data_IF_298878646286
#
_entry.id   IF_298878646286
#
_cell.length_a   1.000
_cell.length_b   1.000
_cell.length_c   1.000
_cell.angle_alpha   90.00
_cell.angle_beta   90.00
_cell.angle_gamma   90.00
#
_symmetry.space_group_name_H-M   'P 1'
#
loop_
_entity.id
_entity.type
_entity.pdbx_description
1 polymer ?
#
# COMPACT_ATOMS: atom_id res chain seq x y z
N UNK A 1 12.21 -63.70 -2.17
CA UNK A 1 11.26 -64.04 -3.60
C UNK A 1 11.25 -62.38 -4.20
N UNK A 2 11.54 -62.32 -5.27
CA UNK A 2 11.77 -60.68 -5.55
C UNK A 2 9.90 -60.83 -6.28
N UNK A 3 9.85 -59.74 -6.39
CA UNK A 3 8.08 -59.51 -6.96
C UNK A 3 8.31 -58.57 -8.12
N UNK A 4 8.14 -59.19 -9.71
CA UNK A 4 8.26 -58.36 -10.08
C UNK A 4 6.54 -57.90 -10.51
N UNK A 5 6.87 -56.35 -10.44
CA UNK A 5 5.26 -55.80 -10.74
C UNK A 5 5.63 -55.24 -12.32
N UNK A 6 4.51 -55.24 -12.97
CA UNK A 6 4.33 -55.24 -14.64
C UNK A 6 3.62 -53.63 -14.69
N UNK A 7 4.00 -52.69 -14.83
CA UNK A 7 3.05 -51.84 -14.53
C UNK A 7 1.53 -51.41 -16.11
N UNK A 8 0.82 -52.16 -16.20
CA UNK A 8 -0.07 -52.03 -16.87
C UNK A 8 -1.27 -50.91 -16.20
N UNK A 9 -1.27 -49.84 -16.65
CA UNK A 9 -2.39 -48.73 -15.97
C UNK A 9 -1.94 -47.49 -15.92
N UNK A 10 -2.45 -46.24 -16.25
CA UNK A 10 -2.26 -44.77 -16.39
C UNK A 10 -2.97 -44.47 -14.60
N UNK A 11 -2.22 -43.96 -13.74
CA UNK A 11 -2.98 -43.12 -12.72
C UNK A 11 -3.25 -41.98 -12.71
N UNK A 12 -4.25 -41.84 -12.43
CA UNK A 12 -4.16 -40.38 -11.93
C UNK A 12 -3.71 -39.90 -10.98
N UNK A 13 -3.01 -38.40 -10.99
CA UNK A 13 -2.70 -37.95 -10.72
C UNK A 13 -2.88 -37.47 -8.89
N UNK A 14 -1.98 -38.30 -7.98
CA UNK A 14 -2.65 -37.69 -6.42
C UNK A 14 -1.81 -36.27 -6.05
N UNK A 15 -2.72 -35.47 -5.38
CA UNK A 15 -2.81 -34.19 -5.05
C UNK A 15 -1.42 -33.66 -3.88
N UNK A 16 -0.80 -34.60 -3.31
CA UNK A 16 -0.42 -34.26 -2.06
C UNK A 16 1.38 -34.68 -2.35
N UNK A 17 2.18 -33.65 -2.23
CA UNK A 17 3.33 -33.73 -2.65
C UNK A 17 4.38 -34.59 -1.12
N UNK A 18 4.92 -35.60 -1.41
CA UNK A 18 5.42 -35.94 0.18
C UNK A 18 7.24 -36.31 -0.16
N UNK A 19 7.73 -35.58 0.56
CA UNK A 19 9.49 -35.67 0.00
C UNK A 19 10.13 -36.77 0.38
N UNK A 20 11.03 -37.74 -0.32
CA UNK A 20 11.88 -38.83 0.38
C UNK A 20 13.20 -38.82 0.15
N UNK A 21 13.34 -39.23 1.11
CA UNK A 21 14.86 -39.49 1.31
C UNK A 21 15.76 -41.17 0.59
N UNK A 22 16.13 -40.98 -0.45
CA UNK A 22 15.95 -42.07 -1.16
C UNK A 22 17.56 -42.14 -1.84
N UNK A 23 17.82 -43.51 -1.46
CA UNK A 23 19.91 -44.22 -1.72
C UNK A 23 19.28 -44.65 -3.28
N UNK A 24 20.42 -44.07 -3.94
CA UNK A 24 20.65 -45.03 -5.48
C UNK A 24 21.70 -45.73 -5.86
N UNK A 25 21.77 -47.07 -5.69
CA UNK A 25 22.95 -47.58 -5.94
C UNK A 25 23.61 -47.71 -7.05
N UNK A 26 22.57 -47.05 -8.57
CA UNK A 26 23.28 -47.56 -9.64
C UNK A 26 24.34 -46.93 -10.43
N UNK A 27 25.19 -45.83 -9.93
CA UNK A 27 26.27 -45.17 -10.17
C UNK A 27 27.28 -44.44 -8.98
N UNK A 28 27.23 -45.27 -8.25
CA UNK A 28 28.11 -45.16 -6.56
C UNK A 28 27.36 -44.44 -5.78
N UNK A 29 27.68 -45.27 -4.47
CA UNK A 29 26.58 -44.68 -3.44
C UNK A 29 26.37 -43.25 -3.24
N UNK A 30 25.12 -42.69 -3.65
CA UNK A 30 24.76 -41.65 -3.26
C UNK A 30 23.29 -41.48 -2.96
N UNK A 31 23.29 -41.01 -1.57
CA UNK A 31 21.90 -40.69 -1.03
C UNK A 31 21.48 -39.42 -1.74
N UNK A 32 20.34 -39.22 -1.72
CA UNK A 32 19.71 -38.03 -2.37
C UNK A 32 18.26 -37.92 -2.35
N UNK A 33 17.95 -36.23 -1.58
CA UNK A 33 16.54 -36.46 -1.12
C UNK A 33 15.83 -35.78 -2.45
N UNK A 34 14.67 -36.64 -3.14
CA UNK A 34 13.56 -36.58 -3.94
C UNK A 34 12.29 -36.43 -2.90
N UNK A 35 11.72 -35.19 -3.77
CA UNK A 35 10.57 -34.58 -4.06
C UNK A 35 9.39 -35.37 -5.19
N UNK A 36 9.01 -36.46 -4.26
CA UNK A 36 7.50 -37.12 -4.66
C UNK A 36 6.28 -36.49 -5.69
N UNK A 37 6.13 -36.58 -6.75
CA UNK A 37 4.82 -35.66 -7.64
C UNK A 37 5.64 -34.40 -8.38
N UNK A 38 6.76 -34.04 -8.67
CA UNK A 38 7.15 -32.73 -9.52
C UNK A 38 7.03 -33.24 -10.99
N UNK A 39 7.57 -34.15 -10.85
CA UNK A 39 8.09 -34.94 -12.13
C UNK A 39 10.02 -34.05 -12.59
N UNK A 40 10.47 -33.82 -11.14
CA UNK A 40 11.74 -32.82 -11.53
C UNK A 40 13.26 -33.95 -11.59
N UNK A 41 12.74 -35.00 -11.80
CA UNK A 41 13.59 -36.23 -11.60
C UNK A 41 13.76 -37.10 -13.16
N UNK A 42 12.86 -38.18 -12.67
CA UNK A 42 12.59 -38.95 -13.67
C UNK A 42 10.82 -39.74 -13.42
N UNK A 43 9.96 -39.82 -14.28
CA UNK A 43 9.12 -40.21 -13.99
C UNK A 43 8.78 -41.31 -13.96
N UNK A 44 9.18 -42.33 -13.68
CA UNK A 44 8.96 -43.61 -13.87
C UNK A 44 9.77 -44.32 -12.14
N UNK A 45 10.55 -42.83 -11.75
CA UNK A 45 10.60 -43.09 -10.41
C UNK A 45 9.98 -42.64 -9.24
N UNK A 46 8.91 -41.58 -9.73
CA UNK A 46 8.15 -40.65 -8.92
C UNK A 46 7.26 -41.65 -8.82
N UNK A 47 6.42 -42.62 -9.55
CA UNK A 47 5.41 -44.05 -9.48
C UNK A 47 6.18 -44.97 -8.53
N UNK A 48 7.47 -45.03 -8.69
CA UNK A 48 8.25 -46.18 -8.21
C UNK A 48 8.40 -45.77 -6.62
N UNK A 49 8.57 -45.17 -6.03
CA UNK A 49 8.56 -44.22 -4.61
C UNK A 49 7.44 -44.45 -4.18
N UNK A 50 6.31 -44.10 -4.80
CA UNK A 50 5.02 -43.96 -4.39
C UNK A 50 4.36 -45.79 -4.09
N UNK A 51 5.07 -46.84 -4.32
CA UNK A 51 4.46 -47.94 -4.34
C UNK A 51 5.39 -48.95 -3.51
N UNK A 52 6.75 -48.28 -3.03
CA UNK A 52 7.31 -48.59 -1.89
C UNK A 52 7.30 -48.60 0.25
N UNK A 53 7.62 -49.32 0.92
CA UNK A 53 7.56 -49.32 2.04
C UNK A 53 8.80 -48.54 2.54
N UNK A 54 8.28 -47.85 3.94
CA UNK A 54 9.52 -47.28 4.49
C UNK A 54 10.67 -48.46 4.52
N UNK A 55 11.69 -48.38 4.33
CA UNK A 55 12.86 -49.31 4.43
C UNK A 55 13.27 -50.01 3.30
N UNK A 56 12.13 -50.33 2.61
CA UNK A 56 12.76 -51.22 1.79
C UNK A 56 13.58 -51.13 0.86
N UNK A 57 14.29 -52.33 0.12
CA UNK A 57 15.18 -51.71 -1.11
C UNK A 57 14.46 -53.19 -2.08
N UNK A 58 14.13 -51.96 -3.12
CA UNK A 58 13.48 -52.52 -4.14
C UNK A 58 14.46 -52.26 -5.71
N UNK A 59 14.39 -53.37 -6.77
CA UNK A 59 14.77 -52.81 -7.70
C UNK A 59 13.92 -52.81 -8.87
N UNK A 60 14.12 -51.78 -9.81
CA UNK A 60 13.13 -50.73 -11.00
C UNK A 60 13.58 -50.72 -12.16
N UNK A 61 12.83 -51.79 -13.07
CA UNK A 61 13.56 -51.82 -14.33
C UNK A 61 12.46 -50.60 -15.28
N UNK A 62 13.38 -49.20 -15.28
CA UNK A 62 12.67 -47.76 -15.87
C UNK A 62 12.41 -47.73 -17.28
N UNK A 63 11.24 -47.99 -18.32
CA UNK A 63 11.82 -48.00 -19.47
C UNK A 63 11.82 -46.27 -20.24
N UNK A 64 12.23 -46.04 -21.04
CA UNK A 64 12.49 -44.99 -21.62
C UNK A 64 11.70 -44.20 -21.43
N UNK A 65 10.46 -44.25 -21.92
CA UNK A 65 9.33 -43.66 -21.82
C UNK A 65 8.87 -43.01 -20.47
N UNK A 66 9.49 -43.52 -19.61
CA UNK A 66 9.01 -43.09 -18.16
C UNK A 66 10.80 -42.43 -17.57
N UNK A 67 11.57 -42.70 -18.34
CA UNK A 67 12.73 -42.12 -17.99
C UNK A 67 13.32 -40.97 -18.96
N UNK A 68 14.65 -41.04 -19.26
CA UNK A 68 15.46 -39.85 -20.19
C UNK A 68 14.84 -39.74 -21.38
N UNK A 69 14.07 -40.90 -22.22
CA UNK A 69 13.48 -40.98 -23.22
C UNK A 69 14.23 -40.60 -24.30
N UNK A 70 13.92 -39.50 -25.53
CA UNK A 70 14.77 -40.06 -26.59
C UNK A 70 16.06 -39.16 -26.60
N UNK A 71 16.19 -37.78 -25.47
CA UNK A 71 17.25 -37.10 -25.75
C UNK A 71 18.00 -37.29 -24.79
N UNK A 72 17.79 -38.82 -24.12
CA UNK A 72 18.66 -39.09 -23.29
C UNK A 72 19.43 -38.05 -21.87
N UNK A 73 20.65 -38.43 -21.15
CA UNK A 73 21.12 -37.59 -20.56
C UNK A 73 23.00 -37.74 -20.68
N UNK A 74 23.71 -36.81 -21.51
CA UNK A 74 25.00 -36.90 -21.70
C UNK A 74 25.91 -36.58 -20.73
N UNK A 75 26.85 -37.49 -20.63
CA UNK A 75 27.76 -38.27 -21.10
C UNK A 75 27.36 -39.64 -20.49
N UNK A 76 26.04 -39.95 -19.52
CA UNK A 76 26.31 -40.66 -18.65
C UNK A 76 24.74 -42.08 -19.15
N UNK A 77 23.78 -41.65 -19.97
CA UNK A 77 22.92 -42.58 -20.43
C UNK A 77 22.84 -42.08 -21.52
N UNK A 78 22.20 -43.15 -22.55
CA UNK A 78 22.41 -42.70 -23.99
C UNK A 78 20.77 -42.93 -24.52
N UNK A 79 20.47 -41.80 -25.34
CA UNK A 79 19.27 -41.99 -25.75
C UNK A 79 18.30 -43.10 -26.10
N UNK A 80 17.26 -43.54 -25.47
CA UNK A 80 16.36 -44.65 -25.74
C UNK A 80 16.37 -45.41 -24.57
N UNK A 81 17.82 -45.38 -23.80
CA UNK A 81 18.47 -46.32 -23.03
C UNK A 81 17.38 -47.09 -21.66
N UNK A 82 17.24 -48.25 -21.07
CA UNK A 82 16.17 -48.80 -20.59
C UNK A 82 17.03 -48.46 -19.00
N UNK A 83 16.55 -48.07 -17.77
CA UNK A 83 17.63 -47.54 -16.31
C UNK A 83 16.83 -48.66 -15.84
N UNK A 84 18.03 -49.59 -14.84
CA UNK A 84 18.06 -50.28 -14.09
C UNK A 84 18.21 -49.99 -12.46
N UNK A 85 17.39 -49.74 -11.90
CA UNK A 85 17.60 -48.90 -10.67
C UNK A 85 17.24 -50.04 -9.17
N UNK A 86 18.01 -49.76 -8.98
CA UNK A 86 17.85 -50.52 -7.12
C UNK A 86 18.22 -49.03 -5.61
N UNK A 87 16.75 -49.25 -5.63
CA UNK A 87 16.37 -48.21 -4.49
C UNK A 87 16.02 -48.36 -3.23
N UNK A 88 16.39 -47.83 -2.53
CA UNK A 88 16.37 -47.98 -1.00
C UNK A 88 15.41 -46.84 -0.11
N UNK A 89 14.40 -46.94 0.27
CA UNK A 89 13.44 -45.68 0.91
C UNK A 89 13.84 -45.68 2.36
N UNK A 90 15.18 -44.77 2.61
CA UNK A 90 15.34 -44.34 3.84
C UNK A 90 14.44 -43.56 5.13
N UNK A 91 13.72 -42.67 4.59
CA UNK A 91 12.94 -41.68 5.14
C UNK A 91 12.16 -41.16 4.30
N UNK A 92 10.90 -40.98 5.06
CA UNK A 92 9.99 -39.71 4.19
C UNK A 92 9.45 -38.54 4.81
N UNK A 93 9.23 -37.39 4.85
CA UNK A 93 9.08 -36.39 5.14
C UNK A 93 7.33 -35.57 5.11
N UNK A 94 6.58 -35.24 6.23
CA UNK A 94 5.90 -34.25 5.94
C UNK A 94 5.77 -33.51 4.62
N UNK A 95 4.45 -32.94 3.62
CA UNK A 95 4.46 -32.10 2.67
C UNK A 95 5.38 -31.04 3.03
N UNK A 96 5.72 -30.39 2.29
CA UNK A 96 5.99 -28.61 2.31
C UNK A 96 5.12 -28.10 2.19
N UNK A 97 4.78 -27.06 3.49
CA UNK A 97 3.66 -26.48 3.33
C UNK A 97 2.93 -25.38 2.36
N UNK A 98 2.21 -25.49 2.44
CA UNK A 98 0.95 -24.88 1.05
C UNK A 98 1.33 -23.40 1.11
N UNK A 99 1.93 -22.85 -0.31
CA UNK A 99 1.76 -21.60 0.00
C UNK A 99 0.40 -20.80 -0.03
N UNK A 100 -0.02 -19.88 1.34
CA UNK A 100 -1.32 -19.94 1.35
C UNK A 100 -2.04 -18.78 0.05
N UNK A 101 -3.18 -19.69 -0.29
CA UNK A 101 -3.89 -18.68 -1.14
C UNK A 101 -4.15 -16.96 -0.63
N UNK A 102 -4.67 -16.14 -1.95
CA UNK A 102 -4.75 -14.55 -1.43
C UNK A 102 -6.16 -14.73 -0.92
N UNK A 103 -7.17 -15.30 -0.68
CA UNK A 103 -7.87 -15.71 0.53
C UNK A 103 -7.83 -15.70 1.52
N UNK A 104 -7.10 -16.29 2.23
CA UNK A 104 -6.21 -17.30 3.25
C UNK A 104 -5.45 -16.30 3.70
N UNK A 105 -4.41 -15.49 3.08
CA UNK A 105 -3.87 -14.20 3.51
C UNK A 105 -4.80 -13.45 4.05
N UNK A 106 -5.93 -13.11 3.11
CA UNK A 106 -6.51 -12.30 3.69
C UNK A 106 -7.32 -12.27 5.03
N UNK A 107 -7.62 -13.48 5.69
CA UNK A 107 -8.11 -13.83 6.49
C UNK A 107 -7.33 -13.65 7.68
N UNK A 108 -6.18 -14.41 7.38
CA UNK A 108 -5.02 -13.87 8.38
C UNK A 108 -4.65 -12.86 8.49
N UNK A 109 -5.16 -11.96 8.04
CA UNK A 109 -4.69 -10.30 8.29
C UNK A 109 -6.15 -10.02 9.06
N UNK A 110 -7.13 -10.57 8.64
CA UNK A 110 -8.35 -9.90 9.21
C UNK A 110 -8.30 -10.77 10.99
N UNK A 111 -7.74 -11.88 11.35
CA UNK A 111 -7.53 -12.61 12.55
C UNK A 111 -6.48 -11.67 13.33
N UNK A 112 -5.12 -10.98 12.17
CA UNK A 112 -4.28 -10.14 13.04
C UNK A 112 -5.11 -8.91 13.58
N UNK A 113 -5.83 -8.25 12.78
CA UNK A 113 -6.37 -6.90 13.16
C UNK A 113 -7.15 -7.13 14.36
N UNK A 114 -7.86 -7.82 14.18
CA UNK A 114 -8.96 -8.29 15.67
C UNK A 114 -8.31 -8.87 17.09
N UNK A 115 -7.23 -9.46 16.78
CA UNK A 115 -6.27 -10.01 17.72
C UNK A 115 -5.79 -8.28 17.94
N UNK A 116 -5.44 -7.47 17.29
CA UNK A 116 -4.58 -6.23 17.63
C UNK A 116 -5.54 -5.13 18.15
N UNK A 117 -7.08 -5.38 17.22
CA UNK A 117 -7.91 -4.43 18.68
C UNK A 117 -8.41 -4.92 19.62
N UNK A 118 -8.48 -5.91 20.00
CA UNK A 118 -8.95 -6.48 21.15
C UNK A 118 -7.29 -7.11 22.50
N UNK A 119 -6.02 -6.67 21.92
CA UNK A 119 -5.00 -6.16 22.52
C UNK A 119 -5.17 -4.70 23.28
N UNK A 120 -5.33 -3.94 22.20
CA UNK A 120 -5.65 -2.27 22.35
C UNK A 120 -6.74 -2.27 23.49
N UNK A 121 -7.94 -3.01 23.22
CA UNK A 121 -9.53 -2.95 24.60
C UNK A 121 -8.51 -3.24 25.73
N UNK A 122 -8.11 -4.87 25.93
CA UNK A 122 -7.73 -5.36 27.06
C UNK A 122 -6.17 -4.62 27.82
N UNK A 123 -5.33 -3.91 27.00
CA UNK A 123 -4.33 -3.23 27.22
C UNK A 123 -4.72 -1.73 26.67
N UNK A 124 -4.82 -1.15 27.22
CA UNK A 124 -5.18 0.57 26.75
C UNK A 124 -4.33 1.25 27.09
N UNK A 125 -3.52 1.70 25.89
CA UNK A 125 -2.43 2.64 26.09
C UNK A 125 -2.33 3.36 27.09
N UNK A 126 -1.31 3.06 28.27
CA UNK A 126 -1.03 4.16 29.74
C UNK A 126 -1.02 5.55 29.70
N UNK A 127 -1.95 5.63 30.37
CA UNK A 127 -2.47 7.04 30.80
C UNK A 127 -1.14 8.10 30.81
N UNK A 128 0.31 7.29 30.99
CA UNK A 128 1.61 7.87 30.33
C UNK A 128 1.52 8.73 28.98
N UNK A 129 0.84 8.07 27.92
CA UNK A 129 0.48 8.13 26.67
C UNK A 129 -0.24 9.57 26.29
N UNK A 130 -1.07 9.87 27.18
CA UNK A 130 -2.09 11.20 27.52
C UNK A 130 -0.88 11.82 28.06
N UNK A 131 -0.84 11.81 29.47
CA UNK A 131 0.04 13.02 30.37
C UNK A 131 1.50 13.60 29.85
N UNK A 132 1.68 13.01 28.35
CA UNK A 132 2.80 13.66 27.78
C UNK A 132 2.96 14.35 27.26
N UNK A 133 1.52 14.20 26.28
CA UNK A 133 0.95 15.80 25.97
C UNK A 133 0.25 16.92 26.47
N UNK A 134 -0.27 16.75 27.75
CA UNK A 134 -1.13 16.95 28.13
C UNK A 134 -0.60 18.31 29.70
N UNK A 135 0.70 17.94 29.97
CA UNK A 135 1.54 18.77 31.03
C UNK A 135 2.35 19.33 30.21
N UNK A 136 2.02 20.49 29.09
CA UNK A 136 2.82 21.46 28.56
C UNK A 136 3.86 22.40 29.45
N UNK A 137 2.85 23.21 30.70
CA UNK A 137 3.36 23.98 31.11
C UNK A 137 4.28 24.26 32.51
N UNK A 138 4.29 22.91 33.07
CA UNK A 138 5.09 22.30 33.96
C UNK A 138 6.31 21.39 33.91
N UNK A 139 6.73 21.31 32.67
CA UNK A 139 8.04 20.61 32.33
C UNK A 139 8.68 21.20 31.92
N UNK A 140 8.69 22.42 30.65
CA UNK A 140 9.43 23.46 30.81
C UNK A 140 10.28 24.18 31.96
N UNK A 141 9.91 24.25 32.58
CA UNK A 141 10.12 25.05 33.54
C UNK A 141 10.96 24.13 35.00
N UNK A 142 10.39 22.60 35.14
CA UNK A 142 11.28 21.89 35.99
C UNK A 142 12.41 20.93 35.68
N UNK A 143 12.21 20.67 34.64
CA UNK A 143 13.19 19.97 34.03
C UNK A 143 14.62 19.98 33.53
N UNK A 144 15.62 19.21 34.14
CA UNK A 144 17.13 19.71 33.37
C UNK A 144 17.39 19.86 32.02
N UNK A 145 18.28 20.16 31.51
CA UNK A 145 18.43 20.38 30.13
C UNK A 145 18.69 18.87 29.40
N UNK A 146 19.20 18.11 30.47
CA UNK A 146 19.71 16.96 30.01
C UNK A 146 18.72 15.53 29.43
N UNK A 147 17.82 15.64 30.62
CA UNK A 147 16.47 15.62 30.93
C UNK A 147 15.26 15.42 29.59
N UNK A 148 15.28 16.95 29.46
CA UNK A 148 14.55 17.59 28.11
C UNK A 148 15.13 16.69 27.13
N UNK A 149 16.23 16.89 26.73
CA UNK A 149 16.57 15.87 25.66
C UNK A 149 16.35 14.08 25.48
N UNK A 150 16.44 13.80 26.47
CA UNK A 150 15.75 12.29 26.82
C UNK A 150 14.56 12.07 26.59
N UNK A 151 13.78 12.96 27.00
CA UNK A 151 12.32 13.45 26.41
C UNK A 151 12.16 13.52 25.34
N UNK A 152 12.91 14.52 24.67
CA UNK A 152 12.41 14.50 23.36
C UNK A 152 12.68 13.74 22.33
N UNK A 153 13.93 13.14 22.73
CA UNK A 153 14.27 12.04 22.08
C UNK A 153 12.78 10.58 22.16
N UNK A 154 11.91 10.58 23.00
CA UNK A 154 10.75 9.70 23.47
C UNK A 154 9.93 10.38 22.56
N UNK A 155 9.60 11.86 22.30
CA UNK A 155 8.16 12.29 22.19
C UNK A 155 8.57 12.57 20.81
N UNK A 156 9.64 12.59 19.46
CA UNK A 156 9.60 12.50 18.43
C UNK A 156 9.24 11.72 17.52
N UNK A 157 9.53 10.25 18.17
CA UNK A 157 9.21 9.26 17.49
C UNK A 157 7.42 9.29 17.86
N UNK A 158 6.77 9.26 18.67
CA UNK A 158 5.21 9.10 19.37
C UNK A 158 4.94 10.28 18.11
N UNK A 159 4.99 11.62 17.88
CA UNK A 159 4.41 12.44 17.24
C UNK A 159 4.55 12.02 15.73
N UNK A 160 5.48 11.70 15.57
CA UNK A 160 5.46 10.87 14.06
C UNK A 160 4.44 9.82 13.84
N UNK A 161 4.57 8.81 14.64
CA UNK A 161 3.57 7.85 14.43
C UNK A 161 2.11 8.22 14.68
N UNK A 162 1.82 9.35 15.58
CA UNK A 162 0.72 9.80 15.68
C UNK A 162 0.05 10.38 14.60
N UNK A 163 1.03 11.09 14.05
CA UNK A 163 1.07 11.88 12.70
C UNK A 163 0.68 11.10 10.89
N UNK A 164 1.19 9.63 11.26
CA UNK A 164 0.82 8.91 10.25
C UNK A 164 -0.51 8.33 11.01
N UNK A 165 -0.90 7.66 11.83
CA UNK A 165 -2.38 7.51 11.60
C UNK A 165 -3.06 8.36 11.54
N UNK A 166 -3.25 10.10 11.86
CA UNK A 166 -4.33 10.56 11.70
C UNK A 166 -3.67 11.15 10.20
N UNK A 167 -2.54 10.90 9.43
CA UNK A 167 -2.64 11.11 7.61
C UNK A 167 -3.12 9.93 7.52
N UNK A 168 -3.51 8.94 7.93
CA UNK A 168 -4.21 7.19 7.26
C UNK A 168 -5.80 7.50 7.78
N UNK A 169 -6.26 8.72 8.73
CA UNK A 169 -7.83 8.68 9.26
C UNK A 169 -8.34 10.41 8.07
N UNK A 170 -7.35 10.92 7.06
CA UNK A 170 -7.42 12.23 6.47
C UNK A 170 -8.28 13.37 7.98
N UNK A 171 -7.33 13.16 8.99
CA UNK A 171 -7.29 14.05 9.88
C UNK A 171 -5.96 15.11 9.80
N UNK A 172 -5.91 16.15 8.66
CA UNK A 172 -4.57 16.95 8.00
C UNK A 172 -4.50 17.78 8.73
N UNK A 173 -5.39 18.63 9.49
CA UNK A 173 -4.72 20.04 10.53
C UNK A 173 -4.20 18.91 11.55
N UNK A 174 -4.33 18.04 12.46
CA UNK A 174 -4.27 17.25 13.55
C UNK A 174 -2.84 16.84 12.99
N UNK A 175 -2.58 15.99 12.01
CA UNK A 175 -1.74 15.98 11.62
C UNK A 175 -0.14 16.65 11.46
N UNK A 176 -0.45 18.08 11.03
CA UNK A 176 0.25 19.38 10.50
C UNK A 176 1.01 19.26 11.86
N UNK A 177 -0.50 19.67 12.57
CA UNK A 177 0.80 20.04 14.33
C UNK A 177 1.48 19.12 15.20
N UNK A 178 1.22 17.43 14.20
CA UNK A 178 2.34 16.61 15.09
C UNK A 178 3.68 16.57 14.29
N UNK A 179 3.48 17.21 12.97
CA UNK A 179 4.87 17.57 11.99
C UNK A 179 5.46 18.42 12.50
N UNK A 180 4.71 19.53 12.82
CA UNK A 180 5.42 20.75 12.71
C UNK A 180 6.20 20.60 14.62
N UNK A 181 5.81 19.91 15.36
CA UNK A 181 5.91 19.45 17.01
C UNK A 181 7.21 18.65 16.70
N UNK A 182 7.44 17.95 15.81
CA UNK A 182 8.51 16.63 15.50
C UNK A 182 9.97 17.91 14.60
N UNK A 183 9.47 18.54 13.94
CA UNK A 183 10.30 19.44 13.26
C UNK A 183 11.13 20.79 14.09
N UNK A 184 10.03 21.37 15.37
CA UNK A 184 10.40 21.72 16.58
C UNK A 184 11.38 21.73 17.51
N UNK A 185 11.59 20.15 17.54
CA UNK A 185 12.18 19.10 18.70
C UNK A 185 13.76 18.88 17.39
N UNK A 186 13.12 18.54 16.80
CA UNK A 186 14.19 17.81 15.49
C UNK A 186 14.05 18.01 14.40
N UNK A 187 14.72 19.28 13.46
CA UNK A 187 14.83 20.14 12.31
C UNK A 187 15.77 19.24 11.17
N UNK A 188 16.47 17.98 11.61
CA UNK A 188 17.14 17.24 10.75
C UNK A 188 16.68 15.71 9.96
N UNK A 189 14.99 15.78 11.24
CA UNK A 189 14.37 14.31 10.65
C UNK A 189 13.82 14.41 9.43
N UNK A 190 14.70 13.55 8.40
CA UNK A 190 13.66 13.37 7.60
C UNK A 190 12.18 12.99 7.24
N UNK A 191 12.22 12.19 8.14
CA UNK A 191 10.77 11.61 7.74
C UNK A 191 9.44 12.64 8.45
N UNK A 192 10.23 13.66 9.29
CA UNK A 192 9.08 14.63 9.70
C UNK A 192 8.78 15.44 8.69
N UNK A 193 9.97 15.93 7.77
CA UNK A 193 9.25 16.70 6.56
C UNK A 193 8.43 15.90 5.81
N UNK A 194 8.96 14.56 5.35
CA UNK A 194 8.49 13.88 4.53
C UNK A 194 6.74 13.65 5.00
N UNK A 195 6.91 13.33 5.93
CA UNK A 195 5.07 13.17 6.54
C UNK A 195 4.24 14.53 6.74
N UNK A 196 5.17 15.67 6.65
CA UNK A 196 4.73 17.31 6.59
C UNK A 196 4.24 17.12 4.99
N UNK A 197 4.71 17.03 4.36
CA UNK A 197 4.33 16.85 2.86
C UNK A 197 3.71 16.03 2.13
N UNK A 198 3.46 14.70 3.04
CA UNK A 198 1.88 14.18 2.60
C UNK A 198 0.68 14.81 3.47
N UNK A 199 1.44 15.23 4.25
CA UNK A 199 0.07 16.32 4.65
C UNK A 199 -0.71 17.00 3.78
N UNK A 200 0.25 18.28 3.28
CA UNK A 200 -0.12 19.23 2.21
C UNK A 200 -0.59 18.68 1.13
N UNK A 201 -0.50 17.40 0.92
CA UNK A 201 -0.43 17.06 -0.95
C UNK A 201 -1.99 16.65 -0.45
N UNK A 202 -2.16 15.69 1.31
CA UNK A 202 -3.98 15.71 1.09
C UNK A 202 -4.89 16.99 1.67
N UNK A 203 -4.60 17.70 1.86
CA UNK A 203 -4.78 18.97 1.84
C UNK A 203 -4.95 19.53 0.34
N UNK A 204 -3.91 19.80 -0.37
CA UNK A 204 -4.00 20.00 -1.97
C UNK A 204 -5.00 18.91 -2.61
N UNK A 205 -4.81 17.77 -2.56
CA UNK A 205 -6.18 16.71 -3.30
C UNK A 205 -7.33 17.10 -2.33
N UNK A 206 -7.78 17.31 -1.06
CA UNK A 206 -8.96 18.05 -0.99
C UNK A 206 -9.56 19.16 -1.08
N UNK A 207 -8.93 19.55 -1.67
CA UNK A 207 -8.98 21.48 -2.35
C UNK A 207 -9.46 21.19 -3.66
N UNK A 208 -8.99 19.89 -4.36
CA UNK A 208 -9.06 19.91 -5.76
C UNK A 208 -10.24 18.74 -6.15
N UNK A 209 -10.35 18.25 -5.37
CA UNK A 209 -11.82 17.47 -4.96
C UNK A 209 -12.94 17.85 -5.03
N UNK A 210 -13.06 19.37 -4.20
CA UNK A 210 -13.98 20.35 -4.02
C UNK A 210 -14.17 20.96 -5.67
N UNK A 211 -13.70 20.96 -6.55
CA UNK A 211 -13.89 21.26 -8.08
C UNK A 211 -14.44 20.02 -8.51
N UNK A 212 -14.36 18.95 -8.42
CA UNK A 212 -14.77 17.97 -8.75
C UNK A 212 -15.98 18.07 -8.29
N UNK A 213 -16.63 18.18 -6.99
CA UNK A 213 -17.74 17.98 -6.41
C UNK A 213 -18.92 19.42 -6.51
N UNK A 214 -18.18 20.18 -7.39
CA UNK A 214 -18.63 21.74 -8.02
C UNK A 214 -18.98 22.62 -6.73
N UNK A 215 -17.90 22.70 -5.32
CA UNK A 215 -18.08 22.88 -4.62
C UNK A 215 -17.22 24.08 -4.19
N UNK A 216 -17.79 25.65 -3.98
CA UNK A 216 -16.67 26.46 -3.79
C UNK A 216 -15.02 26.43 -3.28
N UNK A 217 -14.31 26.94 -3.80
CA UNK A 217 -13.15 26.64 -3.00
C UNK A 217 -11.79 27.46 -3.77
N UNK A 218 -10.92 27.73 -2.92
CA UNK A 218 -9.62 29.16 -3.21
C UNK A 218 -8.36 28.73 -3.57
N UNK A 219 -8.17 29.24 -4.84
CA UNK A 219 -7.04 28.53 -5.76
C UNK A 219 -5.83 28.91 -4.99
N UNK A 220 -5.93 29.98 -4.32
CA UNK A 220 -4.02 30.76 -3.28
C UNK A 220 -4.24 29.43 -2.83
N UNK A 221 -5.23 29.64 -1.76
CA UNK A 221 -5.29 28.41 -0.17
C UNK A 221 -4.61 27.18 -1.18
N UNK A 222 -5.03 26.43 -2.29
CA UNK A 222 -4.23 25.23 -2.76
C UNK A 222 -3.00 25.92 -3.46
N UNK A 223 -2.82 26.82 -3.91
CA UNK A 223 -1.20 27.45 -3.72
C UNK A 223 -0.60 27.40 -3.01
N UNK A 224 -0.82 27.80 -1.84
CA UNK A 224 -0.20 27.57 -0.68
C UNK A 224 0.47 26.31 -0.14
N UNK A 225 -0.72 25.13 0.08
CA UNK A 225 -0.64 24.17 -0.06
C UNK A 225 0.65 23.52 -0.88
N UNK A 226 0.44 23.57 -2.23
CA UNK A 226 0.89 23.21 -2.91
C UNK A 226 2.65 23.45 -2.56
N UNK A 227 3.09 24.98 -2.46
CA UNK A 227 4.50 25.58 -1.78
C UNK A 227 4.71 24.75 -0.46
N UNK A 228 4.25 24.26 0.36
CA UNK A 228 4.45 23.70 1.66
C UNK A 228 4.67 22.31 1.69
N UNK A 229 3.88 21.67 0.52
CA UNK A 229 3.88 20.36 0.25
C UNK A 229 5.55 20.18 -0.51
N UNK A 230 5.96 20.98 -1.79
CA UNK A 230 7.23 20.83 -2.52
C UNK A 230 8.25 21.43 -1.31
N UNK A 231 8.52 22.12 -0.56
CA UNK A 231 9.55 22.48 0.09
C UNK A 231 9.63 22.18 1.18
N UNK A 232 9.26 21.27 1.81
CA UNK A 232 8.89 20.01 2.73
C UNK A 232 9.43 18.67 2.32
N UNK A 233 8.83 18.69 1.37
CA UNK A 233 9.45 17.39 0.44
C UNK A 233 11.10 17.23 -0.10
N UNK A 234 11.21 18.58 -0.58
CA UNK A 234 12.66 19.25 -0.88
C UNK A 234 13.71 18.78 0.23
N UNK A 235 13.20 19.71 1.29
CA UNK A 235 13.70 19.41 2.61
C UNK A 235 14.22 17.91 2.87
N UNK A 236 12.99 17.26 2.93
CA UNK A 236 13.34 15.50 3.36
C UNK A 236 14.29 14.93 2.30
N UNK A 237 14.26 15.38 0.74
CA UNK A 237 14.90 14.97 -0.15
C UNK A 237 16.69 14.67 0.48
N UNK A 238 16.77 16.32 0.46
CA UNK A 238 17.83 17.15 1.11
C UNK A 238 18.54 16.22 2.16
N UNK A 239 17.50 15.66 3.22
CA UNK A 239 17.84 14.98 4.12
C UNK A 239 18.07 13.72 4.13
N UNK A 240 17.78 13.05 3.24
CA UNK A 240 18.34 11.59 2.97
C UNK A 240 19.01 11.17 2.00
N UNK A 241 20.35 11.99 2.02
CA UNK A 241 21.61 12.08 1.13
C UNK A 241 21.81 10.82 0.03
N UNK A 242 20.55 10.64 -0.76
CA UNK A 242 20.27 10.01 -2.28
C UNK A 242 19.93 8.55 -1.84
N UNK A 243 19.46 8.27 -0.77
CA UNK A 243 18.18 6.90 -0.76
C UNK A 243 17.34 6.95 -1.37
N UNK A 244 17.01 6.43 -2.82
CA UNK A 244 15.99 6.56 -3.73
C UNK A 244 14.53 5.29 -2.61
N UNK A 245 14.38 6.34 -1.70
CA UNK A 245 12.77 6.04 -0.95
C UNK A 245 11.91 5.61 -1.92
N UNK A 246 11.55 4.51 -2.44
CA UNK A 246 10.80 4.18 -3.27
C UNK A 246 9.23 4.96 -3.10
N UNK A 247 8.75 5.23 -1.81
CA UNK A 247 7.67 6.49 -1.15
C UNK A 247 8.09 7.92 -1.24
N UNK A 248 8.90 8.00 -1.08
CA UNK A 248 9.43 9.68 -1.54
C UNK A 248 9.22 9.92 -3.43
N UNK A 249 9.87 8.86 -4.32
CA UNK A 249 9.62 8.90 -5.61
C UNK A 249 7.97 8.46 -6.01
N UNK A 250 7.36 8.17 -5.01
CA UNK A 250 5.64 8.37 -5.24
C UNK A 250 5.02 9.59 -5.44
N UNK A 251 5.38 10.33 -3.90
CA UNK A 251 5.14 11.14 -3.80
C UNK A 251 5.21 12.37 -4.94
N UNK A 252 6.75 12.26 -5.17
CA UNK A 252 6.99 13.50 -6.43
C UNK A 252 6.52 13.67 -7.49
N UNK A 253 5.78 11.95 -7.76
CA UNK A 253 4.70 11.65 -8.96
C UNK A 253 3.45 12.38 -8.99
N UNK A 254 2.95 12.25 -7.52
CA UNK A 254 1.77 12.85 -7.19
C UNK A 254 1.39 14.31 -6.97
N UNK A 255 2.85 14.79 -6.38
CA UNK A 255 2.78 15.93 -6.44
C UNK A 255 3.36 17.06 -7.89
N UNK A 256 3.53 16.16 -8.93
CA UNK A 256 3.78 16.82 -9.90
C UNK A 256 2.43 16.75 -10.69
N UNK A 257 1.46 15.20 -10.49
CA UNK A 257 0.05 15.24 -11.12
C UNK A 257 -0.71 15.91 -10.36
N UNK A 258 -0.57 16.84 -9.49
CA UNK A 258 -1.28 17.79 -8.39
C UNK A 258 -1.65 19.18 -8.99
N UNK A 259 0.16 19.55 -9.55
CA UNK A 259 0.51 20.69 -9.61
C UNK A 259 0.30 20.95 -11.08
N UNK A 260 0.13 19.87 -11.90
CA UNK A 260 -0.38 20.40 -13.25
C UNK A 260 -1.81 20.46 -13.83
N UNK A 261 -2.64 19.58 -12.64
CA UNK A 261 -4.20 19.88 -12.57
C UNK A 261 -4.41 21.11 -11.72
N UNK A 262 -3.99 21.59 -11.06
CA UNK A 262 -3.98 22.73 -10.90
C UNK A 262 -3.55 24.14 -11.28
N UNK A 263 -2.62 23.67 -12.13
CA UNK A 263 -2.13 24.52 -13.36
C UNK A 263 -3.06 24.95 -14.25
N UNK A 264 -3.66 23.46 -14.75
CA UNK A 264 -4.82 23.29 -15.49
C UNK A 264 -6.34 23.97 -15.10
N UNK A 265 -6.67 24.25 -13.57
CA UNK A 265 -8.01 25.10 -12.90
C UNK A 265 -7.86 26.64 -13.23
N UNK A 266 -6.10 26.83 -12.57
CA UNK A 266 -5.56 28.25 -12.91
C UNK A 266 -6.08 29.05 -14.45
N UNK A 267 -5.54 28.42 -15.10
CA UNK A 267 -5.97 28.61 -16.55
C UNK A 267 -7.42 28.17 -16.86
N UNK A 268 -8.30 27.94 -16.55
CA UNK A 268 -9.61 27.81 -16.82
C UNK A 268 -9.78 28.83 -16.18
N UNK A 269 -9.99 29.32 -15.17
CA UNK A 269 -10.21 30.59 -14.23
C UNK A 269 -10.10 31.91 -15.25
N UNK A 270 -8.91 31.54 -15.43
CA UNK A 270 -8.44 32.96 -16.43
C UNK A 270 -8.98 32.97 -17.61
N UNK A 271 -9.63 32.03 -17.97
CA UNK A 271 -10.21 31.95 -19.37
C UNK A 271 -11.95 32.13 -19.25
N UNK A 272 -12.27 31.98 -17.91
CA UNK A 272 -13.37 32.22 -17.80
C UNK A 272 -13.73 33.68 -17.40
N UNK A 273 -12.80 34.02 -16.29
CA UNK A 273 -13.01 35.86 -16.38
C UNK A 273 -12.53 36.49 -17.33
N UNK A 274 -11.77 36.25 -18.32
CA UNK A 274 -11.71 36.76 -19.59
C UNK A 274 -12.80 37.04 -20.55
N UNK A 275 -13.67 35.95 -20.21
CA UNK A 275 -14.85 36.17 -20.73
C UNK A 275 -16.38 36.75 -20.30
N UNK A 276 -15.88 36.93 -19.32
CA UNK A 276 -16.68 37.45 -18.27
C UNK A 276 -16.51 39.09 -18.74
N UNK A 277 -15.40 39.21 -18.73
CA UNK A 277 -15.24 41.08 -19.01
C UNK A 277 -15.29 41.52 -20.03
N UNK A 278 -15.15 40.10 -21.65
CA UNK A 278 -15.13 40.38 -22.81
C UNK A 278 -16.41 40.72 -22.90
N UNK A 279 -17.65 40.08 -22.14
CA UNK A 279 -18.99 39.83 -22.65
C UNK A 279 -19.44 41.25 -21.88
N UNK A 280 -18.93 42.13 -21.39
CA UNK A 280 -19.52 43.42 -20.56
C UNK A 280 -21.17 42.67 -20.20
N UNK A 281 -20.57 41.74 -19.02
CA UNK A 281 -21.62 41.00 -18.24
C UNK A 281 -22.10 41.99 -17.24
N UNK A 282 -21.14 42.45 -16.44
CA UNK A 282 -21.31 43.69 -15.34
C UNK A 282 -22.29 44.90 -16.28
N UNK A 283 -21.54 45.33 -17.35
CA UNK A 283 -22.68 46.50 -17.91
C UNK A 283 -23.95 46.44 -17.94
N UNK A 284 -24.20 44.84 -18.51
CA UNK A 284 -25.72 44.15 -18.77
C UNK A 284 -26.43 44.16 -17.09
N UNK A 285 -25.77 42.77 -16.15
CA UNK A 285 -26.14 43.38 -14.75
C UNK A 285 -26.28 44.66 -14.14
N UNK A 286 -26.08 45.57 -14.53
CA UNK A 286 -25.96 47.22 -13.35
C UNK A 286 -27.51 47.28 -14.70
N UNK A 287 -27.45 47.13 -15.98
CA UNK A 287 -28.09 47.95 -16.99
C UNK A 287 -29.66 47.19 -16.49
N UNK A 288 -29.72 45.68 -16.04
CA UNK A 288 -30.89 44.98 -15.43
C UNK A 288 -31.30 45.42 -14.43
N UNK A 289 -30.64 45.26 -13.39
CA UNK A 289 -30.71 45.61 -11.73
C UNK A 289 -31.38 47.36 -12.23
N UNK A 290 -30.91 48.37 -13.08
CA UNK A 290 -31.67 49.76 -13.17
C UNK A 290 -32.76 49.37 -13.57
N UNK A 291 -33.24 48.85 -14.57
CA UNK A 291 -34.31 48.06 -15.16
C UNK A 291 -35.70 47.97 -13.73
N UNK A 292 -34.67 47.14 -13.17
CA UNK A 292 -36.08 46.56 -12.45
C UNK A 292 -35.97 47.22 -11.08
N UNK A 293 -35.05 48.60 -10.59
CA UNK A 293 -35.36 49.62 -9.93
C UNK A 293 -36.49 50.68 -10.52
N UNK A 294 -36.11 50.69 -11.88
CA UNK A 294 -37.13 51.73 -12.37
C UNK A 294 -39.03 50.74 -12.48
N UNK A 295 -38.84 49.80 -12.66
CA UNK A 295 -40.13 48.95 -12.75
C UNK A 295 -40.64 49.11 -11.19
N UNK A 296 -39.72 48.48 -9.88
CA UNK A 296 -40.04 48.62 -8.62
C UNK A 296 -40.90 50.14 -8.79
N UNK A 297 -40.03 51.10 -8.50
CA UNK A 297 -40.75 52.69 -8.68
C UNK A 297 -41.95 52.87 -9.49
N UNK A 298 -42.16 52.58 -10.69
CA UNK A 298 -43.13 52.83 -11.51
C UNK A 298 -44.63 51.85 -10.57
N UNK A 299 -44.12 51.01 -10.24
CA UNK A 299 -45.28 50.23 -9.50
C UNK A 299 -45.45 50.66 -8.00
N UNK A 300 -44.88 51.12 -7.27
CA UNK A 300 -45.07 51.49 -6.70
C UNK A 300 -46.01 53.09 -6.37
N UNK A 301 -45.61 53.60 -7.56
CA UNK A 301 -46.05 55.11 -7.92
C UNK A 301 -47.94 54.81 -8.00
N UNK A 302 -47.89 53.86 -9.03
CA UNK A 302 -49.13 52.92 -9.38
C UNK A 302 -50.01 52.68 -8.28
N UNK A 303 -49.50 52.12 -7.49
CA UNK A 303 -50.02 52.00 -6.00
C UNK A 303 -50.90 53.32 -5.18
N UNK A 304 -50.05 53.91 -5.28
CA UNK A 304 -49.72 54.91 -3.93
C UNK A 304 -50.34 56.21 -4.82
N UNK A 305 -51.21 55.82 -6.22
CA UNK A 305 -52.50 56.83 -7.21
C UNK A 305 -53.95 55.79 -6.59
N UNK A 306 -53.73 54.71 -6.86
CA UNK A 306 -54.82 53.52 -6.05
C UNK A 306 -55.39 54.00 -4.67
N UNK A 307 -54.46 54.70 -3.99
CA UNK A 307 -54.98 54.73 -2.54
C UNK A 307 -55.19 56.29 -2.69
N UNK A 308 -55.18 57.31 -3.08
CA UNK A 308 -56.00 58.46 -3.30
C UNK A 308 -57.32 58.32 -3.21
N UNK A 309 -58.23 59.03 -2.51
CA UNK A 309 -59.50 59.05 -2.19
C UNK A 309 -60.11 59.92 -3.25
N UNK A 310 -60.96 59.75 -4.29
CA UNK A 310 -61.71 60.35 -5.05
C UNK A 310 -62.33 61.91 -4.71
N UNK A 311 -61.11 62.67 -5.59
CA UNK A 311 -61.53 64.33 -5.30
C UNK A 311 -63.08 64.40 -5.53
N UNK A 312 -64.44 64.19 -4.92
CA UNK A 312 -65.64 64.72 -5.14
C UNK A 312 -65.43 66.57 -4.95
#
# INVERSE_FOLDING_TARGET
>A
MWSTANMRGVPTTPSNSTSAEVCCAAQGVCTYTHIASLGKVILGLDVALLTMNLGEVARFIIKPEYGYGVLGLAPKVEPNETLDYEIELVSFGKPLPKFPSQAELAESRKRQAEEDRKMLEDNPPATAFVHIFYGKDEWEVLVSAEDKIRINNHKVPLYLNRALCKIKLNKWADAEWDCDKAIEINNTLPKAHFRRSLVFLGKLNDELAKEDRKEFWVIDKATKFLVEAETSLQRAVALTEGVDDAQIVKTQIDLKRAKLTLQKYIKNYHEAEKKLYKDNIMDRLVADNKKKQASELQHELEHAFEDMPSLE
#
